data_IF_969903010394
#
_entry.id   IF_969903010394
#
_cell.length_a   1.000
_cell.length_b   1.000
_cell.length_c   1.000
_cell.angle_alpha   90.00
_cell.angle_beta   90.00
_cell.angle_gamma   90.00
#
_symmetry.space_group_name_H-M   'P 1'
#
loop_
_entity.id
_entity.type
_entity.pdbx_description
1 polymer ?
#
# COMPACT_ATOMS: atom_id res chain seq x y z
N UNK A 1 11.15 0.42 2.00
CA UNK A 1 12.37 0.64 2.83
C UNK A 1 12.70 0.44 4.70
N UNK A 2 13.13 -0.88 4.65
CA UNK A 2 13.41 -0.81 5.98
C UNK A 2 14.08 0.29 6.71
N UNK A 3 14.07 0.93 7.69
CA UNK A 3 14.57 2.01 8.47
C UNK A 3 14.91 0.93 9.99
N UNK A 4 16.14 1.39 10.47
CA UNK A 4 16.85 1.22 11.97
C UNK A 4 15.88 2.06 12.79
N UNK A 5 15.53 2.26 13.66
CA UNK A 5 14.70 3.03 14.74
C UNK A 5 15.74 4.08 14.72
N UNK A 6 16.09 4.73 15.37
CA UNK A 6 17.14 5.77 16.32
C UNK A 6 17.30 5.12 17.38
N UNK A 7 18.97 5.25 17.84
CA UNK A 7 19.54 4.09 18.66
C UNK A 7 18.59 4.84 20.27
N UNK A 8 18.28 3.33 20.73
CA UNK A 8 17.49 3.64 22.16
C UNK A 8 16.16 3.69 21.96
N UNK A 9 15.47 3.64 20.91
CA UNK A 9 14.07 3.65 21.00
C UNK A 9 13.71 2.13 20.73
N UNK A 10 12.43 1.84 21.58
CA UNK A 10 11.94 0.88 21.66
C UNK A 10 10.93 -0.03 20.37
N UNK A 11 11.44 -0.90 20.07
CA UNK A 11 10.69 -1.61 18.45
C UNK A 11 9.16 -0.84 19.10
N UNK A 12 8.20 -1.48 20.23
CA UNK A 12 6.86 -1.07 20.22
C UNK A 12 6.68 0.39 20.10
N UNK A 13 7.47 1.85 20.36
CA UNK A 13 7.62 2.94 20.31
C UNK A 13 7.47 3.39 19.08
N UNK A 14 8.52 2.53 18.20
CA UNK A 14 8.68 2.76 16.39
C UNK A 14 7.19 2.41 16.15
N UNK A 15 6.87 1.32 16.21
CA UNK A 15 5.91 0.61 15.58
C UNK A 15 4.08 2.00 16.01
N UNK A 16 4.33 2.77 17.37
CA UNK A 16 3.09 3.07 17.25
C UNK A 16 3.28 4.43 16.43
N UNK A 17 4.31 4.84 16.31
CA UNK A 17 4.65 6.23 15.64
C UNK A 17 4.47 5.93 13.67
N UNK A 18 5.17 4.73 13.59
CA UNK A 18 4.30 4.29 12.03
C UNK A 18 3.15 4.13 11.85
N UNK A 19 2.41 3.54 13.10
CA UNK A 19 0.68 3.42 12.76
C UNK A 19 0.24 4.82 12.86
N UNK A 20 0.77 5.49 13.52
CA UNK A 20 0.09 7.19 13.38
C UNK A 20 0.29 8.15 12.54
N UNK A 21 1.50 7.55 11.61
CA UNK A 21 1.35 8.51 10.77
C UNK A 21 0.85 8.07 8.96
N UNK A 22 0.93 6.51 9.10
CA UNK A 22 -0.16 5.74 8.84
C UNK A 22 -1.59 6.14 8.06
N UNK A 23 -2.21 6.20 9.72
CA UNK A 23 -3.63 6.88 9.52
C UNK A 23 -3.59 8.46 9.28
N UNK A 24 -2.53 8.89 9.18
CA UNK A 24 -2.82 10.37 8.59
C UNK A 24 -2.97 10.83 7.21
N UNK A 25 -4.36 10.57 6.80
CA UNK A 25 -4.53 10.81 5.35
C UNK A 25 -4.39 12.50 5.08
N UNK A 26 -4.10 13.12 5.19
CA UNK A 26 -3.43 14.53 4.90
C UNK A 26 -1.70 14.60 4.51
N UNK A 27 -1.14 13.57 5.83
CA UNK A 27 0.31 13.55 5.59
C UNK A 27 0.19 12.64 4.16
N UNK A 28 -0.42 11.38 3.95
CA UNK A 28 -0.76 10.47 3.09
C UNK A 28 -0.55 11.21 1.81
N UNK A 29 -2.06 11.99 1.58
CA UNK A 29 -2.16 12.88 0.52
C UNK A 29 -0.87 13.71 0.06
N UNK A 30 -0.35 14.39 0.73
CA UNK A 30 0.74 15.25 0.73
C UNK A 30 2.04 14.37 0.36
N UNK A 31 2.05 12.82 0.65
CA UNK A 31 3.06 12.42 0.28
C UNK A 31 3.13 11.96 -1.20
N UNK A 32 2.15 11.45 -1.35
CA UNK A 32 1.74 11.10 -2.75
C UNK A 32 1.35 12.31 -4.05
N UNK A 33 1.29 13.56 -3.43
CA UNK A 33 1.52 14.73 -4.53
C UNK A 33 3.41 14.69 -4.17
N UNK A 34 4.00 14.33 -4.09
CA UNK A 34 5.57 14.39 -4.64
C UNK A 34 6.06 13.23 -5.37
N UNK A 35 4.70 12.65 -5.74
CA UNK A 35 5.05 11.52 -6.76
C UNK A 35 4.64 12.31 -8.39
N UNK A 36 4.74 11.63 -9.15
CA UNK A 36 3.89 11.37 -10.52
C UNK A 36 2.59 11.21 -10.72
N UNK A 37 2.35 10.13 -9.92
CA UNK A 37 0.95 9.42 -9.85
C UNK A 37 -0.32 10.04 -9.97
N UNK A 38 -1.42 9.55 -11.01
CA UNK A 38 -2.22 10.38 -11.19
C UNK A 38 -3.40 9.93 -11.44
N UNK A 39 -4.49 10.66 -12.25
CA UNK A 39 -5.73 9.45 -12.58
C UNK A 39 -5.66 8.72 -13.40
N UNK A 40 -4.57 9.11 -14.43
CA UNK A 40 -4.55 7.91 -15.54
C UNK A 40 -3.51 6.77 -15.13
N UNK A 41 -3.06 6.73 -14.28
CA UNK A 41 -1.64 5.72 -14.27
C UNK A 41 -2.10 4.84 -13.06
N UNK A 42 -1.59 3.56 -13.14
CA UNK A 42 -1.85 2.57 -12.38
C UNK A 42 -0.78 2.15 -11.59
N UNK A 43 -1.31 2.12 -10.49
CA UNK A 43 -0.07 2.24 -9.34
C UNK A 43 -0.08 0.45 -8.58
N UNK A 44 1.20 0.11 -8.13
CA UNK A 44 1.53 -0.94 -7.37
C UNK A 44 2.00 -0.70 -6.25
N UNK A 45 1.51 -1.13 -5.02
CA UNK A 45 1.97 -0.84 -3.70
C UNK A 45 2.33 -2.43 -3.00
N UNK A 46 3.50 -2.09 -2.38
CA UNK A 46 3.81 -3.19 -1.73
C UNK A 46 3.83 -3.09 -0.22
N UNK A 47 2.81 -4.19 0.34
CA UNK A 47 2.53 -4.18 2.28
C UNK A 47 1.48 -2.75 1.99
N UNK A 48 0.18 -3.37 1.59
CA UNK A 48 -0.88 -2.00 1.97
C UNK A 48 -0.96 -2.20 3.63
N UNK A 49 -0.73 -3.06 4.19
CA UNK A 49 -0.77 -3.07 6.08
C UNK A 49 -2.38 -2.77 5.90
N UNK A 50 -3.09 -2.38 6.75
CA UNK A 50 -4.10 -1.85 7.01
C UNK A 50 -5.14 -0.92 6.01
N UNK A 51 -4.52 -0.75 4.49
CA UNK A 51 -5.04 -0.23 3.41
C UNK A 51 -5.26 1.30 3.50
N UNK A 52 -4.67 2.32 4.57
CA UNK A 52 -4.58 3.32 4.59
C UNK A 52 -3.93 4.54 3.20
N UNK A 53 -2.89 4.08 2.97
CA UNK A 53 -2.62 4.40 1.35
C UNK A 53 -3.15 3.91 0.66
N UNK A 54 -3.43 2.66 0.45
CA UNK A 54 -4.17 2.19 -0.57
C UNK A 54 -5.70 3.01 -0.98
N UNK A 55 -5.87 3.41 -0.08
CA UNK A 55 -7.17 4.22 -0.28
C UNK A 55 -7.10 5.53 -0.42
N UNK A 56 -5.91 6.00 -0.37
CA UNK A 56 -5.89 7.53 -0.75
C UNK A 56 -5.30 7.07 -2.53
N UNK A 57 -4.29 6.29 -3.25
CA UNK A 57 -4.43 5.90 -4.04
C UNK A 57 -5.47 5.57 -4.93
N UNK A 58 -6.32 5.13 -4.77
CA UNK A 58 -7.43 4.27 -5.10
C UNK A 58 -8.24 5.45 -5.42
N UNK A 59 -8.46 6.56 -4.47
CA UNK A 59 -9.19 7.50 -4.98
C UNK A 59 -8.34 8.37 -5.87
N UNK A 60 -7.12 8.44 -6.41
CA UNK A 60 -6.51 9.59 -7.16
C UNK A 60 -5.58 9.03 -8.19
N UNK A 61 -5.87 7.68 -8.15
CA UNK A 61 -5.43 6.70 -9.51
C UNK A 61 -6.13 5.84 -10.17
N UNK A 62 -5.93 5.29 -11.60
CA UNK A 62 -6.93 4.84 -12.32
C UNK A 62 -6.72 3.25 -11.62
N UNK A 63 -5.85 2.59 -11.54
CA UNK A 63 -5.96 1.21 -10.56
C UNK A 63 -4.57 1.24 -9.61
N UNK A 64 -4.84 0.25 -8.70
CA UNK A 64 -3.68 0.10 -7.63
C UNK A 64 -3.87 -1.67 -7.52
N UNK A 65 -3.14 -1.88 -7.20
CA UNK A 65 -2.50 -3.29 -7.33
C UNK A 65 -1.43 -3.29 -5.94
N UNK A 66 -2.58 -4.16 -4.37
CA UNK A 66 -1.51 -3.81 -3.56
C UNK A 66 -1.14 -5.34 -3.18
N UNK A 67 -0.02 -5.68 -3.00
CA UNK A 67 0.84 -7.16 -2.87
C UNK A 67 0.92 -7.02 -1.53
N UNK A 68 0.17 -7.92 -0.85
CA UNK A 68 0.23 -8.16 0.75
C UNK A 68 1.13 -9.45 1.11
N UNK A 69 2.07 -9.31 2.21
CA UNK A 69 2.65 -10.90 2.75
C UNK A 69 2.14 -11.80 3.68
N UNK A 70 1.55 -10.79 4.58
CA UNK A 70 0.71 -11.05 5.59
C UNK A 70 -0.65 -11.27 5.43
N UNK A 71 -0.91 -13.06 5.08
CA UNK A 71 -2.15 -13.67 4.84
C UNK A 71 -3.52 -12.90 6.16
N UNK A 72 -2.76 -12.60 6.98
CA UNK A 72 -4.20 -12.45 7.98
C UNK A 72 -4.77 -10.50 7.83
N UNK A 73 -3.81 -9.96 7.26
CA UNK A 73 -4.35 -8.63 6.78
C UNK A 73 -5.18 -8.98 5.03
N UNK A 74 -5.19 -9.95 4.59
CA UNK A 74 -5.86 -10.16 3.50
C UNK A 74 -7.42 -9.44 3.46
N UNK A 75 -8.04 -10.55 4.48
CA UNK A 75 -9.76 -9.95 4.64
C UNK A 75 -9.99 -9.00 4.94
N UNK A 76 -9.18 -8.23 6.08
CA UNK A 76 -9.78 -7.15 6.16
C UNK A 76 -9.48 -5.76 4.74
N UNK A 77 -8.57 -6.20 3.96
CA UNK A 77 -8.21 -5.33 2.57
C UNK A 77 -9.07 -5.75 2.13
N UNK A 78 -9.67 -7.08 2.19
CA UNK A 78 -10.72 -7.01 0.65
C UNK A 78 -12.12 -6.82 1.10
N UNK A 79 -12.69 -6.43 2.55
CA UNK A 79 -13.64 -6.22 3.08
C UNK A 79 -13.74 -4.75 2.27
N UNK A 80 -12.82 -3.93 3.26
CA UNK A 80 -11.92 -2.07 2.82
C UNK A 80 -12.68 -1.95 1.44
N UNK A 81 -11.88 -2.90 0.33
CA UNK A 81 -12.15 -2.35 -1.41
C UNK A 81 -13.22 -2.98 -1.57
N UNK A 82 -14.26 -4.24 -1.22
CA UNK A 82 -15.15 -4.57 -1.83
C UNK A 82 -16.13 -3.97 -2.92
N UNK A 83 -16.31 -2.26 -2.74
CA UNK A 83 -16.56 -1.97 -3.93
C UNK A 83 -16.14 -0.99 -5.13
N UNK A 84 -14.89 -1.40 -5.02
CA UNK A 84 -13.73 -0.36 -5.37
C UNK A 84 -13.10 -1.35 -6.47
N UNK A 85 -13.77 -1.19 -7.58
CA UNK A 85 -13.28 -2.55 -8.85
C UNK A 85 -11.68 -2.38 -9.22
N UNK A 86 -11.70 -0.97 -9.40
CA UNK A 86 -10.20 -1.00 -9.58
C UNK A 86 -8.86 -1.18 -8.29
N UNK A 87 -9.40 -1.56 -7.79
CA UNK A 87 -7.91 -1.75 -6.66
C UNK A 87 -8.24 -3.49 -6.49
N UNK A 88 -6.78 -3.97 -6.89
CA UNK A 88 -6.72 -5.40 -6.45
C UNK A 88 -5.91 -5.81 -5.71
N UNK A 89 -6.38 -6.22 -4.74
CA UNK A 89 -5.21 -7.14 -3.63
C UNK A 89 -4.86 -8.50 -3.67
N UNK A 90 -3.86 -8.98 -3.96
CA UNK A 90 -2.97 -10.15 -3.95
C UNK A 90 -1.87 -10.13 -2.46
N UNK A 91 -2.11 -11.67 -2.15
CA UNK A 91 -1.17 -12.11 -1.22
C UNK A 91 -0.10 -12.43 -1.72
N UNK A 92 1.09 -12.31 -1.18
CA UNK A 92 2.19 -12.59 -1.83
C UNK A 92 3.56 -11.83 -1.51
N UNK A 93 4.21 -12.82 -1.27
CA UNK A 93 5.95 -12.10 -1.11
C UNK A 93 6.54 -11.61 -2.32
N UNK A 94 6.99 -10.62 -2.52
CA UNK A 94 7.38 -9.48 -3.12
C UNK A 94 8.62 -10.38 -4.09
N UNK A 95 9.35 -11.00 -3.28
CA UNK A 95 11.05 -11.28 -3.40
C UNK A 95 10.67 -12.93 -4.44
N UNK A 96 9.26 -13.41 -4.27
CA UNK A 96 9.32 -14.60 -4.67
C UNK A 96 7.74 -14.52 -5.71
N UNK A 97 7.18 -13.14 -5.88
CA UNK A 97 5.93 -13.30 -7.20
C UNK A 97 6.49 -12.91 -7.88
N UNK A 98 5.82 -13.68 -9.50
CA UNK A 98 6.10 -13.17 -10.43
C UNK A 98 5.12 -12.01 -10.94
N UNK A 99 6.48 -10.89 -10.83
CA UNK A 99 6.32 -9.78 -11.16
C UNK A 99 5.98 -9.09 -12.75
N UNK A 100 6.09 -10.02 -13.51
CA UNK A 100 5.93 -9.77 -14.49
C UNK A 100 3.99 -10.45 -14.91
N UNK A 101 3.67 -11.04 -14.65
CA UNK A 101 2.52 -12.03 -14.73
C UNK A 101 1.48 -10.59 -13.89
N UNK A 102 2.03 -10.37 -12.45
CA UNK A 102 1.11 -9.74 -11.59
C UNK A 102 0.64 -8.25 -12.66
N UNK A 103 1.91 -8.20 -13.05
CA UNK A 103 1.99 -6.24 -13.65
C UNK A 103 1.52 -5.84 -15.15
N UNK A 104 1.41 -7.56 -15.57
CA UNK A 104 1.01 -6.97 -16.66
C UNK A 104 -0.21 -6.82 -17.19
N UNK A 105 -1.59 -7.14 -16.72
CA UNK A 105 -2.72 -6.35 -16.39
C UNK A 105 -2.59 -5.03 -16.52
N UNK A 106 -1.84 -4.22 -15.81
CA UNK A 106 -1.60 -2.67 -15.51
C UNK A 106 -0.93 -2.60 -16.97
N UNK A 107 -0.47 -3.19 -17.66
CA UNK A 107 -0.34 -2.09 -19.12
C UNK A 107 0.99 -1.90 -19.18
N UNK A 108 1.32 -1.39 -20.41
CA UNK A 108 2.99 -0.81 -20.96
C UNK A 108 2.66 1.23 -20.20
#
# INVERSE_FOLDING_TARGET
>A
MSRRPPAGLPVRAKKSLGQHFIHDEALLNALVDLTPAGADDAVFEIGPGLGSLTRVLAARCRRVTALEVDSDLIPGLNVMFSDSQHVNIVQGDVMTVDLQGLLAPLGP
#
